data_IF_251380697437
#
_entry.id   IF_251380697437
#
_cell.length_a   1.000
_cell.length_b   1.000
_cell.length_c   1.000
_cell.angle_alpha   90.00
_cell.angle_beta   90.00
_cell.angle_gamma   90.00
#
_symmetry.space_group_name_H-M   'P 1'
#
loop_
_entity.id
_entity.type
_entity.pdbx_description
1 polymer ?
#
# COMPACT_ATOMS: atom_id res chain seq x y z
N UNK A 1 11.24 20.77 12.79
CA UNK A 1 10.19 19.96 12.60
C UNK A 1 9.70 19.94 11.49
N UNK A 2 9.96 19.41 10.44
CA UNK A 2 8.55 19.13 9.26
C UNK A 2 7.63 18.58 9.71
N UNK A 3 6.61 18.92 9.51
CA UNK A 3 5.30 18.58 9.62
C UNK A 3 4.75 17.54 8.57
N UNK A 4 3.84 16.58 9.10
CA UNK A 4 3.41 15.15 8.42
C UNK A 4 3.06 15.65 6.99
N UNK A 5 2.39 16.46 6.68
CA UNK A 5 1.68 17.46 5.66
C UNK A 5 2.62 17.67 4.78
N UNK A 6 3.98 18.47 5.28
CA UNK A 6 4.72 18.97 4.21
C UNK A 6 5.93 17.76 4.06
N UNK A 7 6.13 16.37 4.67
CA UNK A 7 6.68 15.20 4.30
C UNK A 7 5.66 13.95 3.41
N UNK A 8 4.43 14.38 3.40
CA UNK A 8 3.83 13.57 2.28
C UNK A 8 3.53 14.37 1.08
N UNK A 9 3.26 15.54 1.17
CA UNK A 9 3.37 16.46 -0.10
C UNK A 9 4.93 16.22 -0.81
N UNK A 10 6.23 16.33 -0.32
CA UNK A 10 7.23 15.70 -0.47
C UNK A 10 7.29 14.24 -1.26
N UNK A 11 6.27 13.38 -0.37
CA UNK A 11 6.80 11.64 -0.73
C UNK A 11 6.04 11.86 -2.18
N UNK A 12 4.60 12.86 -2.36
CA UNK A 12 3.99 12.69 -3.67
C UNK A 12 4.81 13.31 -4.62
N UNK A 13 5.29 14.27 -4.44
CA UNK A 13 6.18 14.98 -5.65
C UNK A 13 7.35 14.32 -5.84
N UNK A 14 7.78 13.16 -5.14
CA UNK A 14 8.66 12.08 -5.69
C UNK A 14 8.63 11.46 -6.11
N UNK A 15 7.53 11.03 -5.90
CA UNK A 15 6.61 9.77 -6.65
C UNK A 15 6.22 10.49 -8.18
N UNK A 16 5.37 11.08 -8.35
CA UNK A 16 5.49 12.24 -9.78
C UNK A 16 6.78 12.01 -9.94
N UNK A 17 7.72 12.78 -9.82
CA UNK A 17 9.31 12.92 -10.39
C UNK A 17 9.22 11.83 -10.65
N UNK A 18 9.35 10.62 -10.03
CA UNK A 18 9.81 9.13 -10.64
C UNK A 18 8.91 8.80 -12.18
N UNK A 19 7.43 8.98 -11.63
CA UNK A 19 6.35 8.46 -12.71
C UNK A 19 6.63 9.09 -14.03
N UNK A 20 7.06 10.15 -13.91
CA UNK A 20 7.62 10.87 -15.13
C UNK A 20 8.76 11.05 -15.82
N UNK A 21 10.31 10.47 -15.04
CA UNK A 21 11.38 10.60 -15.58
C UNK A 21 11.42 9.10 -16.42
N UNK A 22 10.62 8.58 -16.68
CA UNK A 22 10.34 7.36 -17.56
C UNK A 22 10.69 5.82 -16.61
N UNK A 23 10.87 5.91 -15.62
CA UNK A 23 11.82 4.74 -14.90
C UNK A 23 10.66 4.25 -14.34
N UNK A 24 9.32 4.63 -13.75
CA UNK A 24 8.26 4.51 -13.77
C UNK A 24 7.65 3.31 -14.49
N UNK A 25 6.24 2.64 -14.06
CA UNK A 25 5.35 1.86 -14.59
C UNK A 25 4.99 2.22 -16.13
N UNK A 26 5.07 3.63 -16.70
CA UNK A 26 4.47 4.52 -17.33
C UNK A 26 4.94 4.15 -18.45
N UNK A 27 4.15 3.62 -19.76
CA UNK A 27 4.78 3.25 -20.85
C UNK A 27 4.74 4.71 -21.72
N UNK A 28 4.02 5.68 -21.55
CA UNK A 28 4.23 6.97 -22.30
C UNK A 28 4.27 7.66 -21.10
N UNK A 29 4.75 8.58 -21.06
CA UNK A 29 4.87 9.70 -19.85
C UNK A 29 4.48 11.01 -20.39
N UNK A 30 4.31 11.17 -21.64
CA UNK A 30 3.80 12.15 -22.79
C UNK A 30 2.42 12.81 -22.16
N UNK A 31 2.39 14.01 -21.55
CA UNK A 31 1.04 14.51 -21.15
C UNK A 31 0.82 13.77 -19.53
N UNK A 32 1.65 13.25 -18.63
CA UNK A 32 1.60 13.04 -17.25
C UNK A 32 1.80 14.43 -16.95
N UNK A 33 0.48 14.75 -15.79
CA UNK A 33 0.42 15.47 -15.01
C UNK A 33 0.64 15.30 -13.14
N UNK A 34 0.88 14.20 -13.07
CA UNK A 34 0.91 13.30 -12.21
C UNK A 34 -0.14 12.52 -11.59
N UNK A 35 0.27 11.72 -10.45
CA UNK A 35 -0.83 10.81 -9.98
C UNK A 35 -2.21 11.63 -9.34
N UNK A 36 -3.50 10.73 -9.02
CA UNK A 36 -4.10 11.61 -8.69
C UNK A 36 -4.41 10.87 -7.10
N UNK A 37 -4.55 11.95 -6.19
CA UNK A 37 -4.87 11.94 -4.28
C UNK A 37 -5.88 12.16 -4.20
N UNK A 38 -6.74 11.08 -3.18
CA UNK A 38 -7.44 11.67 -1.99
C UNK A 38 -6.99 13.29 -1.23
N UNK A 39 -7.31 14.10 -1.13
CA UNK A 39 -7.21 15.03 -0.39
C UNK A 39 -6.90 14.47 0.65
N UNK A 40 -5.34 14.80 1.68
CA UNK A 40 -4.89 14.61 3.32
C UNK A 40 -5.92 14.59 4.23
N UNK A 41 -6.13 13.29 4.74
CA UNK A 41 -7.04 13.14 6.29
C UNK A 41 -5.74 12.57 7.07
N UNK A 42 -5.67 13.06 8.11
CA UNK A 42 -5.04 13.36 9.34
C UNK A 42 -5.53 11.82 10.22
N UNK A 43 -7.16 11.46 10.44
CA UNK A 43 -7.56 10.29 10.71
C UNK A 43 -7.33 8.95 10.15
N UNK A 44 -6.06 9.00 8.79
CA UNK A 44 -5.41 7.74 8.16
C UNK A 44 -4.65 7.81 8.71
N UNK A 45 -3.88 8.46 9.32
CA UNK A 45 -2.12 8.54 9.86
C UNK A 45 -2.17 7.80 10.85
N UNK A 46 -2.56 6.86 10.97
CA UNK A 46 -1.96 5.85 11.93
C UNK A 46 -0.66 5.39 12.61
N UNK A 47 -0.61 5.50 13.98
CA UNK A 47 0.52 4.62 14.72
C UNK A 47 -0.19 3.76 15.86
N UNK A 48 0.31 2.26 15.20
CA UNK A 48 -0.12 1.24 15.77
C UNK A 48 0.69 0.19 16.94
N UNK A 49 0.91 -0.40 17.66
CA UNK A 49 1.41 -1.55 18.09
C UNK A 49 1.10 -2.59 17.32
N UNK A 50 2.02 -3.44 16.69
CA UNK A 50 1.78 -4.57 15.69
C UNK A 50 1.56 -6.00 17.31
N UNK A 51 0.83 -6.41 17.13
CA UNK A 51 0.72 -7.86 17.33
C UNK A 51 1.96 -8.84 16.66
N UNK A 52 2.40 -9.48 17.35
CA UNK A 52 3.40 -10.34 15.99
C UNK A 52 2.56 -11.85 16.10
N UNK A 53 2.73 -12.34 15.12
CA UNK A 53 2.39 -13.50 14.22
C UNK A 53 3.57 -14.64 14.08
N UNK A 54 2.88 -15.73 14.37
CA UNK A 54 3.95 -16.98 13.81
C UNK A 54 4.28 -16.47 12.76
N UNK A 55 5.92 -16.74 12.63
CA UNK A 55 6.73 -16.68 11.26
C UNK A 55 6.56 -17.52 10.00
N UNK A 56 5.31 -17.50 9.46
CA UNK A 56 4.84 -18.39 8.61
C UNK A 56 5.36 -17.65 6.68
N UNK A 57 5.57 -18.91 6.21
CA UNK A 57 5.53 -18.73 4.50
C UNK A 57 4.17 -18.34 3.82
N UNK A 58 3.45 -17.54 3.63
CA UNK A 58 2.70 -16.93 3.18
C UNK A 58 2.76 -17.12 1.19
N UNK A 59 1.86 -17.67 0.66
CA UNK A 59 1.72 -17.44 -0.90
C UNK A 59 0.54 -16.45 -1.33
N UNK A 60 0.86 -15.36 -1.63
CA UNK A 60 0.04 -14.45 -1.97
C UNK A 60 0.12 -15.10 -3.71
N UNK A 61 -1.45 -14.96 -3.92
CA UNK A 61 -1.94 -15.00 -5.71
C UNK A 61 -1.19 -13.86 -6.57
N UNK A 62 -0.97 -13.71 -7.86
CA UNK A 62 -0.82 -12.26 -8.36
C UNK A 62 -2.03 -12.14 -9.17
N UNK A 63 -1.75 -11.05 -10.15
CA UNK A 63 -2.49 -10.25 -11.13
C UNK A 63 -2.36 -11.47 -12.45
N UNK A 64 -1.49 -12.30 -12.20
CA UNK A 64 -1.04 -13.23 -13.46
C UNK A 64 -1.71 -14.26 -12.88
N UNK A 65 -2.67 -14.98 -13.22
CA UNK A 65 -3.13 -16.44 -13.72
C UNK A 65 -2.24 -17.50 -12.74
N UNK A 66 -2.23 -18.52 -12.44
CA UNK A 66 -1.19 -19.76 -11.43
C UNK A 66 0.43 -18.92 -10.82
N UNK A 67 0.43 -18.00 -10.72
CA UNK A 67 1.76 -17.13 -10.26
C UNK A 67 1.15 -16.69 -8.80
N UNK A 68 2.20 -16.89 -7.68
CA UNK A 68 2.15 -16.65 -6.38
C UNK A 68 3.21 -15.59 -6.08
N UNK A 69 3.55 -14.95 -5.32
CA UNK A 69 4.75 -14.36 -4.40
C UNK A 69 4.61 -15.10 -2.76
N UNK A 70 6.10 -15.18 -2.78
CA UNK A 70 6.08 -15.51 -0.88
C UNK A 70 6.94 -14.19 -0.92
N UNK A 71 5.69 -14.43 0.95
CA UNK A 71 6.00 -13.76 2.02
C UNK A 71 5.69 -14.25 2.86
N UNK A 72 6.37 -13.62 4.55
CA UNK A 72 6.35 -13.91 5.46
C UNK A 72 5.18 -13.67 6.47
N UNK A 73 3.98 -13.89 7.44
CA UNK A 73 3.54 -13.29 7.82
C UNK A 73 4.24 -12.32 9.34
N UNK A 74 4.07 -11.25 9.08
CA UNK A 74 4.92 -10.70 10.40
C UNK A 74 4.18 -10.26 11.77
N UNK A 75 2.97 -9.77 11.38
CA UNK A 75 1.88 -9.13 12.70
C UNK A 75 1.13 -8.83 12.24
N UNK A 76 0.50 -8.19 12.86
CA UNK A 76 -1.49 -7.95 12.81
C UNK A 76 -1.16 -6.43 13.49
N UNK A 77 -2.36 -5.70 13.07
CA UNK A 77 -2.80 -4.79 13.73
C UNK A 77 -4.18 -4.51 13.68
N UNK A 78 -4.88 -3.98 14.58
CA UNK A 78 -6.55 -3.56 14.78
C UNK A 78 -6.63 -2.13 14.51
N UNK A 79 -7.72 -1.76 13.21
CA UNK A 79 -7.65 -0.90 13.12
C UNK A 79 -8.93 0.18 14.46
N UNK A 80 -8.90 1.57 14.03
CA UNK A 80 -9.92 1.79 14.81
C UNK A 80 -11.25 1.51 14.32
N UNK A 81 -11.82 1.00 14.50
CA UNK A 81 -13.11 0.22 14.10
C UNK A 81 -13.31 -1.14 13.89
N UNK A 82 -12.15 -1.79 15.01
CA UNK A 82 -11.93 -3.65 15.22
C UNK A 82 -11.64 -4.41 14.15
N UNK A 83 -11.79 -3.75 12.45
CA UNK A 83 -10.60 -4.34 11.35
C UNK A 83 -9.61 -5.37 11.85
N UNK A 84 -9.38 -6.08 11.63
CA UNK A 84 -7.50 -6.79 11.77
C UNK A 84 -6.94 -6.74 10.14
N UNK A 85 -6.11 -6.23 10.46
CA UNK A 85 -5.01 -6.51 9.01
C UNK A 85 -3.52 -6.99 9.67
N UNK A 86 -3.06 -8.11 8.29
CA UNK A 86 -2.35 -8.58 8.61
C UNK A 86 -0.91 -7.91 7.45
N UNK A 87 0.50 -7.46 8.18
CA UNK A 87 1.43 -7.03 7.85
C UNK A 87 2.03 -8.41 7.46
N UNK A 88 2.57 -8.44 6.47
CA UNK A 88 3.89 -9.15 5.68
C UNK A 88 5.44 -8.71 5.91
N UNK A 89 6.32 -9.44 5.78
CA UNK A 89 7.83 -8.90 5.87
C UNK A 89 8.01 -9.88 4.51
N UNK A 90 9.53 -9.44 3.90
CA UNK A 90 10.14 -10.21 2.69
C UNK A 90 10.35 -11.02 3.16
N UNK A 91 10.42 -12.50 2.42
CA UNK A 91 11.23 -13.53 2.83
C UNK A 91 12.69 -13.60 2.75
N UNK A 92 13.33 -14.34 3.91
CA UNK A 92 14.81 -13.77 4.71
C UNK A 92 14.72 -12.13 4.96
N UNK A 93 14.18 -11.45 5.55
CA UNK A 93 14.07 -9.83 5.54
C UNK A 93 13.62 -10.26 7.59
N UNK A 94 14.40 -10.79 8.40
CA UNK A 94 14.09 -11.18 9.64
C UNK A 94 14.14 -9.79 10.97
N UNK A 95 14.51 -8.45 10.37
CA UNK A 95 14.64 -7.15 10.91
C UNK A 95 13.96 -5.89 9.74
N UNK A 96 12.79 -6.36 9.57
CA UNK A 96 12.44 -5.22 8.30
C UNK A 96 12.03 -3.64 8.68
N UNK A 97 12.45 -2.79 8.37
CA UNK A 97 12.63 -1.48 8.15
C UNK A 97 11.07 -1.24 8.27
N UNK A 98 9.92 -1.91 7.04
CA UNK A 98 9.19 -1.55 7.18
C UNK A 98 8.12 -2.75 6.65
N UNK A 99 7.14 -2.84 6.96
CA UNK A 99 6.18 -4.09 6.28
C UNK A 99 5.22 -3.80 5.16
N UNK A 100 4.91 -4.77 4.30
CA UNK A 100 4.16 -4.65 3.54
C UNK A 100 2.61 -4.64 3.56
N UNK A 101 1.62 -4.17 3.32
CA UNK A 101 0.40 -4.08 3.25
C UNK A 101 -0.30 -4.06 2.22
N UNK A 102 -0.51 -5.28 1.65
CA UNK A 102 -1.47 -5.31 0.55
C UNK A 102 -3.27 -5.59 0.91
N UNK A 103 -3.49 -4.27 0.63
CA UNK A 103 -5.56 -4.16 0.96
C UNK A 103 -5.99 -3.82 0.05
N UNK A 104 -7.42 -4.10 0.53
CA UNK A 104 -8.50 -3.71 -0.39
C UNK A 104 -9.78 -2.89 0.68
N UNK A 105 -10.33 -2.05 -0.06
CA UNK A 105 -11.58 -1.87 0.58
C UNK A 105 -12.61 -1.16 -0.09
N UNK A 106 -13.52 -0.68 0.54
CA UNK A 106 -15.00 0.01 -0.54
C UNK A 106 -14.79 0.90 -1.90
N UNK A 107 -13.57 1.64 -1.78
CA UNK A 107 -13.30 2.03 -2.95
C UNK A 107 -13.00 1.51 -4.29
N UNK A 108 -12.57 0.38 -3.77
CA UNK A 108 -11.43 -0.65 -5.05
C UNK A 108 -12.80 -0.56 -6.14
N UNK A 109 -12.05 -0.15 -6.99
CA UNK A 109 -13.17 -0.64 -8.67
C UNK A 109 -13.77 0.28 -8.68
N UNK A 110 -14.23 1.42 -7.62
CA UNK A 110 -15.08 2.34 -7.82
C UNK A 110 -14.11 3.50 -8.07
N UNK A 111 -13.65 4.21 -7.35
CA UNK A 111 -12.50 5.34 -7.06
C UNK A 111 -10.94 5.07 -6.81
N UNK A 112 -11.03 4.15 -6.69
CA UNK A 112 -9.48 3.41 -6.45
C UNK A 112 -8.68 1.79 -7.52
N UNK A 113 -7.99 1.50 -7.88
CA UNK A 113 -7.52 0.36 -8.45
C UNK A 113 -8.13 -0.88 -7.96
N UNK A 114 -8.82 -1.46 -9.42
CA UNK A 114 -9.67 -2.77 -8.79
C UNK A 114 -9.62 -3.50 -7.66
N UNK A 115 -8.04 -4.37 -8.13
CA UNK A 115 -7.31 -4.99 -7.37
C UNK A 115 -6.81 -4.55 -5.97
N UNK A 116 -7.00 -3.97 -5.54
CA UNK A 116 -6.38 -3.26 -4.39
C UNK A 116 -5.44 -2.18 -4.47
N UNK A 117 -4.64 -1.66 -2.85
CA UNK A 117 -3.59 -0.57 -2.86
C UNK A 117 -2.68 -1.45 -1.83
N UNK A 118 -1.28 -0.85 -1.90
CA UNK A 118 -0.39 -1.53 -1.05
C UNK A 118 0.01 -0.26 0.03
N UNK A 119 0.36 -0.39 0.53
CA UNK A 119 1.46 0.42 1.98
C UNK A 119 2.62 0.07 2.48
N UNK A 120 3.76 0.77 2.17
CA UNK A 120 5.01 -0.27 2.82
C UNK A 120 5.14 1.20 4.32
N UNK A 121 4.66 0.20 5.18
CA UNK A 121 4.28 0.41 6.47
C UNK A 121 5.86 0.50 7.81
N UNK A 122 6.26 1.54 7.83
CA UNK A 122 7.40 1.88 8.50
C UNK A 122 7.26 1.45 9.57
N UNK A 123 8.34 0.30 10.40
CA UNK A 123 8.39 -0.37 11.83
C UNK A 123 9.25 0.34 12.40
N UNK A 124 9.01 0.43 13.88
CA UNK A 124 9.92 0.68 14.73
C UNK A 124 10.26 0.44 16.05
N UNK A 125 10.29 -0.99 16.30
CA UNK A 125 10.18 -1.66 17.24
C UNK A 125 8.91 -2.12 16.99
N UNK A 126 8.01 -2.25 18.15
CA UNK A 126 6.53 -3.12 17.94
C UNK A 126 5.41 -2.29 17.23
N UNK A 127 6.00 -0.72 16.67
CA UNK A 127 5.41 0.37 16.64
C UNK A 127 5.48 0.52 14.90
N UNK A 128 4.13 0.38 14.33
CA UNK A 128 4.07 0.64 13.12
C UNK A 128 3.21 1.70 12.57
N UNK A 129 3.57 2.29 11.27
CA UNK A 129 3.02 3.74 10.95
C UNK A 129 2.41 2.86 10.17
N UNK A 130 0.48 3.08 9.82
CA UNK A 130 -0.02 3.16 8.77
C UNK A 130 -0.76 4.54 8.28
N UNK A 131 0.08 4.93 7.74
CA UNK A 131 -0.20 6.00 7.15
C UNK A 131 -0.80 5.83 5.25
N UNK A 132 -2.20 5.56 5.72
CA UNK A 132 -2.99 5.47 4.44
C UNK A 132 -3.03 6.57 3.01
N UNK A 133 -2.40 7.79 3.40
CA UNK A 133 -2.35 8.87 2.54
C UNK A 133 -1.29 8.71 1.52
N UNK A 134 -0.24 7.48 1.96
CA UNK A 134 0.51 7.35 1.47
C UNK A 134 0.34 5.43 0.52
N UNK A 135 -1.10 5.40 0.53
CA UNK A 135 -1.25 3.93 0.06
C UNK A 135 -1.33 4.19 -1.84
N UNK A 136 -0.85 3.59 -1.94
CA UNK A 136 -0.15 3.23 -3.61
C UNK A 136 -1.07 2.09 -4.61
N UNK A 137 -1.78 2.68 -6.07
CA UNK A 137 -1.82 1.85 -6.53
C UNK A 137 -0.14 0.64 -7.17
N UNK A 138 -0.42 -0.86 -7.21
CA UNK A 138 0.99 -0.88 -7.54
C UNK A 138 1.00 -1.48 -8.86
N UNK A 139 2.07 -1.74 -9.72
CA UNK A 139 2.46 -1.02 -11.62
C UNK A 139 1.45 -1.92 -11.82
N UNK A 140 1.35 -2.90 -11.89
CA UNK A 140 0.29 -3.77 -12.90
C UNK A 140 -1.13 -2.50 -13.19
N UNK A 141 -1.35 -1.69 -11.79
CA UNK A 141 -2.70 -0.62 -12.51
C UNK A 141 -2.22 0.18 -13.72
N UNK A 142 -0.74 0.66 -13.86
CA UNK A 142 -0.76 0.82 -15.13
C UNK A 142 -0.31 0.79 -16.30
N UNK A 143 0.39 -0.69 -16.41
CA UNK A 143 0.63 -1.74 -17.65
C UNK A 143 0.15 -3.12 -17.04
N UNK A 144 0.13 -3.95 -18.28
CA UNK A 144 -0.26 -5.54 -17.95
C UNK A 144 1.20 -6.46 -17.83
N UNK A 145 2.05 -5.40 -18.07
CA UNK A 145 3.66 -6.10 -17.92
C UNK A 145 4.06 -6.80 -16.79
N UNK A 146 3.28 -6.22 -15.74
CA UNK A 146 3.69 -6.52 -14.03
C UNK A 146 2.72 -7.33 -13.54
N UNK A 147 3.19 -8.49 -12.92
CA UNK A 147 2.54 -9.66 -12.07
C UNK A 147 2.92 -8.66 -10.63
N UNK A 148 1.59 -8.34 -9.84
CA UNK A 148 1.51 -7.74 -8.23
C UNK A 148 0.98 -8.71 -7.48
N UNK A 149 1.48 -9.11 -6.62
CA UNK A 149 0.33 -9.55 -5.43
C UNK A 149 -1.01 -9.31 -5.09
N UNK A 150 -2.34 -9.91 -5.32
CA UNK A 150 -3.37 -9.53 -4.24
C UNK A 150 -3.45 -8.98 -3.02
N UNK A 151 -4.08 -8.57 -2.57
CA UNK A 151 -4.63 -8.56 -1.35
C UNK A 151 -5.37 -9.67 -1.25
N UNK A 152 -4.84 -10.16 0.53
CA UNK A 152 -5.65 -11.52 0.77
C UNK A 152 -6.89 -11.04 1.42
N UNK A 153 -8.02 -12.27 1.41
CA UNK A 153 -9.46 -11.68 2.25
C UNK A 153 -9.44 -11.40 3.40
N UNK A 154 -8.29 -11.61 4.40
CA UNK A 154 -8.20 -10.84 5.41
C UNK A 154 -8.05 -9.38 5.51
N UNK A 155 -7.12 -9.00 4.50
CA UNK A 155 -7.11 -7.27 4.62
C UNK A 155 -8.08 -6.25 3.78
N UNK A 156 -9.25 -6.95 3.41
CA UNK A 156 -9.89 -6.33 2.81
C UNK A 156 -11.56 -5.68 3.90
N UNK A 157 -11.71 -4.69 3.55
CA UNK A 157 -11.43 -3.10 4.63
C UNK A 157 -12.89 -3.46 4.04
N UNK A 158 -14.31 -3.55 5.00
CA UNK A 158 -15.38 -3.41 4.72
C UNK A 158 -16.15 -1.64 4.33
N UNK A 159 -14.83 -0.97 4.88
CA UNK A 159 -15.12 0.37 4.93
C UNK A 159 -14.55 0.93 3.63
N UNK A 160 -15.06 2.44 3.33
CA UNK A 160 -13.87 3.08 2.38
C UNK A 160 -13.04 3.50 3.12
N UNK A 161 -11.41 3.94 2.28
CA UNK A 161 -10.03 4.31 2.76
C UNK A 161 -10.04 5.43 1.97
N UNK A 162 -11.08 6.98 2.24
CA UNK A 162 -10.39 7.61 1.15
C UNK A 162 -9.87 8.47 1.20
N UNK A 163 -8.10 7.81 1.22
CA UNK A 163 -6.63 8.40 1.43
C UNK A 163 -6.06 7.94 0.67
N UNK A 164 -4.78 8.18 -0.02
CA UNK A 164 -3.71 8.04 -0.57
C UNK A 164 -4.27 8.22 -2.34
N UNK A 165 -3.48 7.24 -3.25
CA UNK A 165 -4.17 6.98 -4.70
C UNK A 165 -5.63 7.13 -4.73
N UNK A 166 -5.72 7.83 -6.11
CA UNK A 166 -7.12 7.60 -6.53
C UNK A 166 -7.19 7.03 -8.10
N UNK A 167 -8.03 6.69 -8.93
CA UNK A 167 -8.51 6.97 -9.66
C UNK A 167 -8.70 8.19 -10.33
N UNK A 168 -8.12 8.63 -11.58
CA UNK A 168 -8.02 10.29 -12.58
C UNK A 168 -9.75 10.21 -12.63
N UNK A 169 -10.39 10.14 -12.11
CA UNK A 169 -11.95 10.92 -13.09
C UNK A 169 -12.04 11.38 -14.59
#
# INVERSE_FOLDING_TARGET
MVSWQAELENFRARKDAYFRSGRGPLEDVQGFAGLSYFPPDPAWNLQLTVERLPAEVVELPTTTPDQSQRFVSWGAVTLPGGERLTLYAREGDDHPAALFLPFRDATSGKTTYGAGRYLDAPLSGETVRLDFNRAYHPYCAYTPAWTCPLPPAANWLGRAVEAGERLSG
#
